data_IF_891300399886
#
_entry.id   IF_891300399886
#
_cell.length_a   1.000
_cell.length_b   1.000
_cell.length_c   1.000
_cell.angle_alpha   90.00
_cell.angle_beta   90.00
_cell.angle_gamma   90.00
#
_symmetry.space_group_name_H-M   'P 1'
#
loop_
_entity.id
_entity.type
_entity.pdbx_description
1 polymer ?
#
# COMPACT_ATOMS: atom_id res chain seq x y z
N UNK A 1 -13.76 0.80 -8.06
CA UNK A 1 -13.39 0.20 -8.28
C UNK A 1 -12.08 -0.24 -7.60
N UNK A 2 -11.41 -1.12 -7.44
CA UNK A 2 -10.37 -1.12 -6.33
C UNK A 2 -9.19 -0.97 -6.16
N UNK A 3 -8.56 -0.17 -4.97
CA UNK A 3 -7.32 0.36 -5.20
C UNK A 3 -6.85 -0.62 -5.67
N UNK A 4 -5.58 -0.64 -6.20
CA UNK A 4 -4.36 -1.60 -6.74
C UNK A 4 -3.69 -1.78 -6.01
N UNK A 5 -2.93 -0.95 -5.05
CA UNK A 5 -2.21 -1.89 -3.69
C UNK A 5 -3.06 -2.75 -2.79
N UNK A 6 -4.52 -2.32 -2.28
CA UNK A 6 -5.29 -3.70 -2.21
C UNK A 6 -5.82 -4.65 -2.53
N UNK A 7 -5.40 -4.60 -4.29
CA UNK A 7 -5.84 -5.70 -5.04
C UNK A 7 -4.25 -6.75 -4.89
N UNK A 8 -3.12 -5.96 -5.10
CA UNK A 8 -1.90 -6.22 -5.07
C UNK A 8 -1.59 -6.86 -3.33
N UNK A 9 -1.62 -6.15 -2.22
CA UNK A 9 -1.88 -6.87 -1.40
C UNK A 9 -2.44 -8.02 -1.18
N UNK A 10 -3.63 -7.97 -1.42
CA UNK A 10 -4.52 -9.63 -1.60
C UNK A 10 -4.18 -10.75 -1.99
N UNK A 11 -3.39 -9.78 -3.42
CA UNK A 11 -3.11 -11.31 -4.60
C UNK A 11 -1.39 -12.22 -3.70
N UNK A 12 -0.72 -10.92 -2.62
CA UNK A 12 0.33 -11.52 -1.83
C UNK A 12 0.05 -12.57 -0.31
N UNK A 13 -1.33 -12.80 -0.57
CA UNK A 13 -2.09 -13.10 0.55
C UNK A 13 -2.03 -12.67 2.32
N UNK A 14 -1.37 -11.22 2.24
CA UNK A 14 -1.02 -10.45 3.32
C UNK A 14 -2.10 -9.74 3.93
N UNK A 15 -2.54 -9.30 5.53
CA UNK A 15 -3.30 -8.44 5.76
C UNK A 15 -2.88 -7.39 5.30
N UNK A 16 -3.84 -6.02 6.21
CA UNK A 16 -3.66 -5.00 6.16
C UNK A 16 -2.40 -4.27 7.72
N UNK A 17 -2.94 -5.26 8.54
CA UNK A 17 -1.60 -5.26 9.68
C UNK A 17 -0.33 -5.81 9.74
N UNK A 18 0.07 -7.00 7.96
CA UNK A 18 1.51 -7.53 8.21
C UNK A 18 2.27 -6.74 7.41
N UNK A 19 1.41 -5.67 6.03
CA UNK A 19 1.63 -4.72 5.10
C UNK A 19 2.03 -3.77 6.43
N UNK A 20 1.09 -3.30 7.21
CA UNK A 20 1.76 -2.16 8.02
C UNK A 20 3.33 -2.33 9.29
N UNK A 21 3.33 -3.88 9.75
CA UNK A 21 3.94 -4.30 9.87
C UNK A 21 5.33 -4.14 9.06
N UNK A 22 5.80 -4.55 7.79
CA UNK A 22 6.28 -4.63 7.33
C UNK A 22 6.83 -3.19 6.59
N UNK A 23 6.06 -2.34 6.80
CA UNK A 23 6.51 -0.79 6.03
C UNK A 23 6.64 0.06 7.64
N UNK A 24 6.52 -0.58 8.57
CA UNK A 24 6.28 0.50 9.66
C UNK A 24 5.51 1.75 9.59
N UNK A 25 4.39 1.23 9.18
CA UNK A 25 3.43 2.62 8.72
C UNK A 25 2.47 1.68 9.78
N UNK A 26 1.37 2.87 9.79
CA UNK A 26 0.18 2.72 10.63
C UNK A 26 -0.51 1.88 9.79
N UNK A 27 -2.13 0.83 10.33
CA UNK A 27 -2.68 0.01 9.73
C UNK A 27 -3.44 1.44 9.07
N UNK A 28 -4.27 2.17 10.01
CA UNK A 28 -5.20 3.25 9.86
C UNK A 28 -4.70 4.19 9.05
N UNK A 29 -3.28 4.19 8.15
CA UNK A 29 -2.57 4.80 7.23
C UNK A 29 -2.85 4.63 5.61
N UNK A 30 -2.32 2.75 6.02
CA UNK A 30 -2.31 2.03 4.83
C UNK A 30 -3.78 1.73 4.29
N UNK A 31 -4.70 1.21 5.20
CA UNK A 31 -6.70 1.32 5.17
C UNK A 31 -7.17 2.79 4.61
N UNK A 32 -6.43 3.89 4.80
CA UNK A 32 -6.94 5.11 4.22
C UNK A 32 -6.09 5.26 2.95
N UNK A 33 -4.96 5.02 2.37
CA UNK A 33 -3.86 4.34 1.00
C UNK A 33 -5.45 3.67 0.44
N UNK A 34 -5.57 2.75 1.00
CA UNK A 34 -6.09 1.15 0.06
C UNK A 34 -7.67 1.72 -0.43
N UNK A 35 -8.22 2.63 1.00
CA UNK A 35 -9.63 3.21 0.34
C UNK A 35 -10.08 4.20 -0.64
N UNK A 36 -8.99 5.09 -0.85
CA UNK A 36 -8.77 6.87 -1.34
C UNK A 36 -8.83 7.70 -0.78
N UNK A 37 -8.94 7.73 0.98
CA UNK A 37 -8.94 8.47 1.79
C UNK A 37 -7.98 9.58 2.07
N UNK A 38 -6.63 8.93 1.70
CA UNK A 38 -5.64 9.84 1.22
C UNK A 38 -4.61 9.75 0.03
N UNK A 39 -4.34 10.97 -0.76
CA UNK A 39 -4.49 10.64 -2.53
C UNK A 39 -3.06 11.41 -2.37
N UNK A 40 -2.13 11.50 -1.43
CA UNK A 40 -0.93 12.21 -1.71
C UNK A 40 0.50 11.55 -0.47
N UNK A 41 0.82 10.21 -0.45
CA UNK A 41 1.52 9.48 0.20
C UNK A 41 2.66 10.33 -0.07
N UNK A 42 4.00 10.16 0.63
CA UNK A 42 5.54 10.86 -0.14
C UNK A 42 5.96 10.09 -0.75
N UNK A 43 6.92 10.10 -1.64
CA UNK A 43 7.67 9.26 -3.04
C UNK A 43 8.35 8.09 -1.94
N UNK A 44 9.25 8.29 -0.88
CA UNK A 44 10.07 7.27 0.24
C UNK A 44 8.19 6.44 0.75
N UNK A 45 7.43 7.05 1.13
CA UNK A 45 6.42 6.28 1.55
C UNK A 45 5.61 5.14 0.70
N UNK A 46 5.90 5.77 -1.11
CA UNK A 46 5.35 4.64 -2.02
C UNK A 46 6.18 4.10 -2.34
N UNK A 47 8.07 4.18 -2.58
CA UNK A 47 8.78 3.40 -2.85
C UNK A 47 8.61 2.13 -1.81
N UNK A 48 8.53 2.50 -0.39
CA UNK A 48 8.16 1.10 0.97
C UNK A 48 7.88 0.38 0.56
N UNK A 49 6.18 1.01 0.24
CA UNK A 49 4.55 0.28 0.24
C UNK A 49 5.14 -0.29 -1.06
N UNK A 50 5.52 0.15 -2.69
CA UNK A 50 6.10 -0.78 -3.61
C UNK A 50 7.02 -2.09 -3.20
N UNK A 51 8.20 -2.06 -2.79
CA UNK A 51 9.07 -3.07 -2.21
C UNK A 51 8.48 -4.16 -1.76
N UNK A 52 7.78 -3.65 -0.96
CA UNK A 52 7.01 -4.79 0.21
C UNK A 52 5.98 -5.43 -0.48
N UNK A 53 5.56 -4.61 -1.41
CA UNK A 53 4.28 -5.65 -2.44
C UNK A 53 5.15 -6.12 -3.53
N UNK A 54 6.35 -6.25 -4.21
CA UNK A 54 6.80 -6.54 -5.38
C UNK A 54 6.22 -5.96 -6.34
N UNK A 55 6.16 -5.07 -6.40
CA UNK A 55 5.13 -4.25 -7.81
C UNK A 55 6.24 -2.92 -7.64
N UNK A 56 5.29 -2.02 -8.46
CA UNK A 56 6.11 -0.72 -8.57
C UNK A 56 5.37 0.19 -8.45
N UNK A 57 5.80 1.67 -7.93
CA UNK A 57 5.20 2.95 -7.46
C UNK A 57 4.13 3.26 -8.19
N UNK A 58 4.53 3.03 -9.69
CA UNK A 58 3.80 3.68 -10.91
C UNK A 58 2.17 2.85 -11.07
N UNK A 59 2.34 1.21 -10.63
CA UNK A 59 1.30 0.72 -10.70
C UNK A 59 0.72 0.52 -9.64
N UNK A 60 0.71 0.79 -8.71
CA UNK A 60 0.43 0.78 -7.11
C UNK A 60 -0.50 2.51 -7.26
N UNK A 61 0.42 3.06 -7.75
CA UNK A 61 -0.36 4.54 -7.37
C UNK A 61 -0.97 5.44 -8.51
N UNK A 62 -0.66 5.20 -9.62
CA UNK A 62 -0.90 6.02 -10.84
C UNK A 62 -1.33 4.92 -12.05
#
# INVERSE_FOLDING_TARGET
>A
MGNKLKTRRKELDISVYKLAEMTGLSVTYISNLENEQRTNPSKDVMEKIAEHLKSNVIELFF
#
